data_IF_155724047154
#
_entry.id   IF_155724047154
#
_cell.length_a   1.000
_cell.length_b   1.000
_cell.length_c   1.000
_cell.angle_alpha   90.00
_cell.angle_beta   90.00
_cell.angle_gamma   90.00
#
_symmetry.space_group_name_H-M   'P 1'
#
loop_
_entity.id
_entity.type
_entity.pdbx_description
1 polymer ?
#
# COMPACT_ATOMS: atom_id res chain seq x y z
N UNK A 1 7.64 -48.69 19.45
CA UNK A 1 6.74 -48.17 18.36
C UNK A 1 7.45 -46.61 18.19
N UNK A 2 8.42 -46.53 16.99
CA UNK A 2 8.90 -45.56 16.47
C UNK A 2 7.46 -44.68 15.98
N UNK A 3 7.26 -43.37 15.74
CA UNK A 3 6.45 -42.84 14.46
C UNK A 3 7.42 -42.01 14.12
N UNK A 4 8.33 -42.06 13.32
CA UNK A 4 9.27 -41.00 12.28
C UNK A 4 7.73 -40.30 10.96
N UNK A 5 7.57 -39.46 11.47
CA UNK A 5 6.96 -37.88 10.41
C UNK A 5 7.62 -37.53 9.43
N UNK A 6 8.06 -38.18 8.48
CA UNK A 6 8.89 -37.11 7.17
C UNK A 6 8.08 -36.24 6.82
N UNK A 7 9.15 -34.90 6.47
CA UNK A 7 8.32 -33.72 5.78
C UNK A 7 7.88 -33.86 4.61
N UNK A 8 6.69 -33.99 4.11
CA UNK A 8 6.37 -33.86 2.75
C UNK A 8 6.94 -32.64 1.77
N UNK A 9 7.70 -32.50 0.88
CA UNK A 9 8.16 -32.06 0.26
C UNK A 9 7.20 -31.16 -0.95
N UNK A 10 7.40 -29.85 -0.43
CA UNK A 10 6.61 -28.71 -1.08
C UNK A 10 6.83 -28.86 -2.44
N UNK A 11 6.56 -29.91 -3.21
CA UNK A 11 6.13 -29.72 -4.81
C UNK A 11 4.74 -28.17 -5.20
N UNK A 12 5.75 -27.19 -5.84
CA UNK A 12 4.89 -26.29 -6.77
C UNK A 12 5.46 -25.29 -7.43
N UNK A 13 7.05 -25.82 -8.22
CA UNK A 13 7.32 -24.55 -8.95
C UNK A 13 7.62 -25.43 -10.54
N UNK A 14 6.56 -25.98 -10.71
CA UNK A 14 6.37 -26.23 -12.48
C UNK A 14 5.47 -26.15 -13.07
N UNK A 15 5.20 -25.39 -13.89
CA UNK A 15 3.72 -24.29 -14.78
C UNK A 15 4.22 -23.66 -15.85
N UNK A 16 4.97 -23.05 -15.75
CA UNK A 16 4.94 -22.60 -17.48
C UNK A 16 6.20 -22.97 -18.82
N UNK A 17 6.53 -23.55 -18.09
CA UNK A 17 7.52 -24.34 -19.36
C UNK A 17 6.78 -25.46 -20.36
N UNK A 18 5.97 -26.06 -19.86
CA UNK A 18 5.01 -27.14 -20.49
C UNK A 18 3.78 -26.45 -21.02
N UNK A 19 2.89 -25.07 -20.83
CA UNK A 19 1.93 -25.09 -21.43
C UNK A 19 2.10 -25.10 -23.24
N UNK A 20 3.12 -24.40 -24.18
CA UNK A 20 3.52 -23.80 -25.01
C UNK A 20 3.65 -25.38 -26.08
N UNK A 21 3.93 -26.38 -25.70
CA UNK A 21 4.58 -27.95 -25.76
C UNK A 21 3.31 -28.56 -26.43
N UNK A 22 2.25 -28.17 -25.87
CA UNK A 22 1.03 -29.08 -25.83
C UNK A 22 -0.16 -28.98 -26.89
N UNK A 23 -0.41 -27.25 -27.05
CA UNK A 23 -1.30 -26.44 -27.87
C UNK A 23 -0.24 -26.63 -29.16
N UNK A 24 -0.46 -27.28 -30.44
CA UNK A 24 -0.89 -26.57 -31.77
C UNK A 24 0.42 -26.37 -32.50
N UNK A 25 1.14 -26.99 -32.39
CA UNK A 25 2.29 -26.89 -33.60
C UNK A 25 3.36 -26.47 -34.26
N UNK A 26 5.00 -26.49 -34.14
CA UNK A 26 6.05 -26.63 -34.81
C UNK A 26 6.45 -25.47 -35.73
N UNK A 27 5.80 -24.74 -35.24
CA UNK A 27 6.07 -23.03 -36.51
C UNK A 27 6.70 -22.36 -35.01
N UNK A 28 7.81 -22.26 -35.06
CA UNK A 28 8.46 -21.12 -34.30
C UNK A 28 7.62 -19.60 -34.22
N UNK A 29 7.38 -19.16 -33.00
CA UNK A 29 6.75 -18.16 -33.29
C UNK A 29 8.17 -16.88 -33.90
N UNK A 30 7.44 -16.03 -34.73
CA UNK A 30 8.30 -15.24 -34.98
C UNK A 30 9.28 -14.19 -34.05
N UNK A 31 10.44 -13.91 -34.34
CA UNK A 31 11.10 -13.71 -33.55
C UNK A 31 11.33 -12.30 -32.79
N UNK A 32 10.38 -11.39 -32.94
CA UNK A 32 9.70 -10.37 -32.00
C UNK A 32 8.76 -11.07 -31.01
N UNK A 33 7.79 -12.02 -31.51
CA UNK A 33 7.13 -12.51 -29.89
C UNK A 33 7.84 -13.28 -29.44
N UNK A 34 9.17 -13.95 -29.67
CA UNK A 34 9.92 -15.00 -28.71
C UNK A 34 10.91 -14.20 -28.14
N UNK A 35 10.99 -12.63 -28.30
CA UNK A 35 11.82 -11.73 -27.67
C UNK A 35 10.56 -10.84 -27.00
N UNK A 36 9.46 -10.81 -26.83
CA UNK A 36 8.55 -10.01 -26.16
C UNK A 36 8.21 -11.38 -24.77
N UNK A 37 7.77 -12.92 -25.66
CA UNK A 37 7.78 -13.73 -24.37
C UNK A 37 8.57 -13.63 -23.37
N UNK A 38 10.00 -13.73 -23.55
CA UNK A 38 11.33 -13.96 -22.48
C UNK A 38 11.47 -12.62 -22.02
N UNK A 39 11.42 -11.02 -22.20
CA UNK A 39 11.43 -9.97 -21.95
C UNK A 39 9.97 -9.99 -20.77
N UNK A 40 8.85 -10.46 -21.26
CA UNK A 40 7.84 -10.77 -20.19
C UNK A 40 7.89 -11.63 -19.05
N UNK A 41 8.06 -12.71 -19.66
CA UNK A 41 8.25 -14.00 -18.76
C UNK A 41 9.11 -13.53 -17.81
N UNK A 42 10.76 -12.77 -18.05
CA UNK A 42 11.57 -11.88 -17.08
C UNK A 42 11.30 -11.53 -16.27
N UNK A 43 10.04 -9.87 -16.92
CA UNK A 43 9.69 -8.87 -15.91
C UNK A 43 8.61 -9.47 -15.07
N UNK A 44 7.57 -10.25 -15.34
CA UNK A 44 6.95 -11.04 -14.11
C UNK A 44 7.29 -11.86 -13.05
N UNK A 45 8.38 -12.98 -13.71
CA UNK A 45 8.72 -13.84 -12.54
C UNK A 45 9.93 -12.46 -11.68
N UNK A 46 10.13 -11.65 -12.59
CA UNK A 46 10.51 -10.44 -11.33
C UNK A 46 9.46 -9.63 -10.15
N UNK A 47 8.76 -9.41 -10.76
CA UNK A 47 7.54 -8.51 -10.15
C UNK A 47 7.21 -9.41 -8.80
N UNK A 48 7.14 -11.54 -9.93
CA UNK A 48 6.38 -11.98 -8.71
C UNK A 48 7.12 -12.34 -7.22
N UNK A 49 8.67 -12.44 -7.75
CA UNK A 49 9.72 -13.05 -6.57
C UNK A 49 9.83 -11.96 -5.82
N UNK A 50 9.61 -10.86 -6.19
CA UNK A 50 9.95 -8.97 -5.30
C UNK A 50 8.50 -9.29 -4.33
N UNK A 51 7.06 -9.86 -4.84
CA UNK A 51 6.02 -9.73 -3.98
C UNK A 51 6.22 -11.08 -3.26
N UNK A 52 6.47 -12.04 -3.42
CA UNK A 52 6.64 -13.47 -2.56
C UNK A 52 8.30 -13.09 -1.75
N UNK A 53 8.72 -12.32 -1.50
CA UNK A 53 9.87 -11.98 -0.77
C UNK A 53 9.31 -11.04 0.29
N UNK A 54 8.54 -9.66 -0.20
CA UNK A 54 7.93 -8.73 0.43
C UNK A 54 6.41 -9.72 1.30
N UNK A 55 5.76 -10.46 0.55
CA UNK A 55 4.99 -11.27 1.37
C UNK A 55 5.38 -12.15 2.74
N UNK A 56 6.80 -13.13 2.48
CA UNK A 56 7.62 -13.56 3.45
C UNK A 56 7.72 -12.51 4.36
N UNK A 57 8.27 -11.56 4.40
CA UNK A 57 8.93 -9.95 5.31
C UNK A 57 7.81 -9.57 6.39
N UNK A 58 6.67 -9.86 5.46
CA UNK A 58 5.49 -8.72 6.08
C UNK A 58 4.75 -9.58 7.16
N UNK A 59 4.40 -10.71 6.73
CA UNK A 59 3.84 -11.48 7.87
C UNK A 59 4.42 -11.60 9.23
N UNK A 60 5.76 -11.89 9.50
CA UNK A 60 6.29 -12.08 10.43
C UNK A 60 6.13 -10.55 10.80
N UNK A 61 6.48 -9.70 10.26
CA UNK A 61 6.98 -8.47 10.71
C UNK A 61 5.43 -7.33 11.36
N UNK A 62 4.19 -8.12 10.75
CA UNK A 62 3.24 -6.77 11.23
C UNK A 62 2.54 -7.74 12.48
N UNK A 63 2.77 -8.80 12.65
CA UNK A 63 2.39 -10.05 13.77
C UNK A 63 3.33 -9.66 14.95
N UNK A 64 4.87 -9.37 14.58
CA UNK A 64 5.73 -8.73 16.08
C UNK A 64 4.93 -7.08 16.13
N UNK A 65 4.75 -6.61 15.40
CA UNK A 65 4.04 -5.34 15.35
C UNK A 65 2.40 -5.54 16.33
N UNK A 66 1.78 -6.65 16.30
CA UNK A 66 0.61 -6.66 16.87
C UNK A 66 0.80 -7.17 18.13
N UNK A 67 2.14 -7.52 18.50
CA UNK A 67 2.30 -8.27 19.59
C UNK A 67 2.82 -7.18 20.52
N UNK A 68 3.86 -6.11 20.06
CA UNK A 68 4.07 -5.30 20.89
C UNK A 68 4.93 -3.91 19.89
N UNK A 69 3.79 -2.70 20.03
CA UNK A 69 4.06 -1.34 19.43
C UNK A 69 5.30 -1.16 19.92
N UNK A 70 6.26 -1.24 19.06
CA UNK A 70 7.76 -0.83 19.23
C UNK A 70 7.88 0.53 17.88
N UNK A 71 8.48 1.39 18.69
CA UNK A 71 9.40 2.22 17.48
C UNK A 71 9.57 2.08 16.46
N UNK A 72 10.71 0.90 16.99
CA UNK A 72 11.52 -0.32 15.55
C UNK A 72 10.11 -0.89 14.86
N UNK A 73 9.37 -1.69 15.13
CA UNK A 73 8.27 -2.47 14.58
C UNK A 73 7.59 -1.25 13.68
N UNK A 74 7.58 -0.67 14.31
CA UNK A 74 6.50 0.48 13.08
C UNK A 74 7.57 1.06 12.21
N UNK A 75 8.74 1.18 12.38
CA UNK A 75 9.75 1.95 11.68
C UNK A 75 9.36 0.44 10.21
N UNK A 76 9.41 -0.75 10.89
CA UNK A 76 9.82 -1.96 10.03
C UNK A 76 8.26 -2.14 8.93
N UNK A 77 7.04 -2.29 9.64
CA UNK A 77 5.72 -1.91 9.45
C UNK A 77 5.72 -1.00 8.20
N UNK A 78 6.31 0.61 7.97
CA UNK A 78 6.52 1.39 7.34
C UNK A 78 7.14 1.37 6.22
N UNK A 79 8.02 0.70 6.16
CA UNK A 79 9.37 0.31 5.16
C UNK A 79 8.42 -0.91 4.40
N UNK A 80 8.11 -1.69 4.92
CA UNK A 80 6.96 -3.10 4.57
C UNK A 80 6.05 -2.25 3.33
N UNK A 81 5.21 -1.34 4.16
CA UNK A 81 3.89 -0.36 3.64
C UNK A 81 5.05 0.28 2.21
N UNK A 82 5.87 1.27 2.20
CA UNK A 82 6.52 2.08 1.54
C UNK A 82 6.94 1.31 0.21
N UNK A 83 7.32 -0.39 0.39
CA UNK A 83 8.01 -1.21 -0.69
C UNK A 83 6.30 -2.03 -1.31
N UNK A 84 5.30 -1.99 -0.48
CA UNK A 84 4.06 -2.98 -0.99
C UNK A 84 3.89 -1.68 -1.86
N UNK A 85 3.80 -0.37 -1.64
CA UNK A 85 3.44 0.62 -2.76
C UNK A 85 4.24 0.64 -3.84
N UNK A 86 5.27 0.70 -3.89
CA UNK A 86 6.24 1.07 -4.92
C UNK A 86 5.91 -0.59 -6.00
N UNK A 87 5.71 -2.10 -5.01
CA UNK A 87 5.54 -3.14 -6.15
C UNK A 87 4.89 -2.88 -6.89
N UNK A 88 3.58 -2.51 -5.88
CA UNK A 88 2.21 -2.71 -7.03
C UNK A 88 2.35 -1.57 -7.41
N UNK A 89 2.73 -0.43 -7.40
CA UNK A 89 2.54 0.58 -8.64
C UNK A 89 3.14 0.56 -9.49
N UNK A 90 4.60 -0.85 -9.81
CA UNK A 90 5.12 -1.44 -11.08
C UNK A 90 4.25 -2.31 -11.67
N UNK A 91 3.72 -3.26 -10.96
CA UNK A 91 2.85 -4.32 -10.96
C UNK A 91 1.43 -3.60 -12.00
N UNK A 92 1.50 -2.41 -12.12
CA UNK A 92 -0.26 -2.12 -11.94
C UNK A 92 0.47 -1.37 -13.06
N UNK A 93 1.34 -0.43 -13.65
CA UNK A 93 1.78 -0.04 -14.84
C UNK A 93 2.04 -1.18 -15.80
N UNK A 94 2.73 -2.12 -15.37
CA UNK A 94 2.65 -3.22 -16.53
C UNK A 94 1.29 -4.07 -16.74
N UNK A 95 0.35 -4.17 -15.40
CA UNK A 95 -1.19 -4.22 -15.99
C UNK A 95 -1.39 -3.77 -17.34
N UNK A 96 -1.51 -1.89 -16.91
CA UNK A 96 -2.38 -1.10 -17.51
C UNK A 96 -1.64 -0.82 -18.86
N UNK A 97 -0.15 -1.20 -19.42
CA UNK A 97 0.38 -1.23 -20.66
C UNK A 97 -0.09 -2.92 -21.34
N UNK A 98 -0.35 -3.91 -20.49
CA UNK A 98 -0.62 -4.90 -21.11
C UNK A 98 -2.46 -4.83 -21.46
N UNK A 99 -2.69 -4.54 -20.89
CA UNK A 99 -4.44 -3.98 -20.85
C UNK A 99 -4.47 -3.04 -22.57
N UNK A 100 -3.72 -2.22 -22.12
CA UNK A 100 -3.67 -1.12 -23.95
C UNK A 100 -3.47 -1.79 -24.81
N UNK A 101 -2.32 -2.73 -24.80
CA UNK A 101 -2.07 -3.52 -26.23
C UNK A 101 -3.21 -3.97 -26.24
N UNK A 102 -3.79 -4.92 -25.82
CA UNK A 102 -4.35 -6.04 -25.78
C UNK A 102 -6.09 -5.31 -26.43
N UNK A 103 -6.32 -4.22 -25.83
CA UNK A 103 -7.39 -3.54 -26.43
C UNK A 103 -7.80 -2.59 -27.68
N UNK A 104 -6.12 -2.89 -28.45
CA UNK A 104 -5.69 -1.80 -30.03
C UNK A 104 -4.97 -3.19 -30.63
N UNK A 105 -6.37 -3.79 -31.58
CA UNK A 105 -5.41 -4.18 -32.64
C UNK A 105 -4.62 -3.49 -33.63
N UNK A 106 -5.05 -2.43 -33.71
CA UNK A 106 -3.88 -1.68 -34.42
C UNK A 106 -2.49 -1.38 -33.64
N UNK A 107 -2.17 -1.48 -32.35
CA UNK A 107 -1.19 -2.06 -31.60
C UNK A 107 -0.43 -3.51 -31.97
N UNK A 108 -1.41 -3.98 -32.13
CA UNK A 108 -1.10 -5.50 -32.07
C UNK A 108 -0.65 -5.84 -33.15
N UNK A 109 -1.10 -5.23 -34.55
CA UNK A 109 -0.40 -5.19 -35.55
C UNK A 109 0.96 -4.50 -35.81
N UNK A 110 0.73 -3.36 -34.99
CA UNK A 110 2.20 -2.36 -35.22
C UNK A 110 3.83 -3.73 -34.38
N UNK A 111 2.73 -4.85 -34.08
CA UNK A 111 4.35 -5.79 -33.28
C UNK A 111 4.75 -6.87 -34.65
N UNK A 112 3.86 -7.00 -35.11
CA UNK A 112 4.53 -7.89 -36.64
C UNK A 112 5.41 -6.94 -37.61
N UNK A 113 6.46 -6.81 -36.91
CA UNK A 113 7.76 -6.56 -37.25
C UNK A 113 8.60 -6.97 -38.73
N UNK A 114 8.66 -8.66 -38.75
CA UNK A 114 9.16 -10.01 -39.79
C UNK A 114 7.94 -8.93 -40.78
N UNK A 115 6.85 -9.22 -41.10
CA UNK A 115 5.73 -8.90 -41.75
C UNK A 115 6.28 -7.34 -42.64
N UNK A 116 6.16 -6.96 -41.90
CA UNK A 116 6.47 -5.49 -42.27
C UNK A 116 7.48 -5.64 -42.90
N UNK A 117 8.96 -6.08 -42.23
CA UNK A 117 9.82 -6.23 -42.98
C UNK A 117 10.10 -6.69 -44.47
N UNK A 118 9.41 -7.46 -44.68
CA UNK A 118 8.62 -8.54 -45.57
C UNK A 118 8.37 -7.82 -46.62
N UNK A 119 7.20 -6.42 -46.39
CA UNK A 119 6.82 -5.72 -47.33
C UNK A 119 7.94 -4.84 -47.86
N UNK A 120 8.68 -4.07 -47.21
CA UNK A 120 9.71 -3.14 -47.37
C UNK A 120 10.31 -3.96 -48.47
N UNK A 121 10.79 -5.31 -48.06
CA UNK A 121 11.66 -5.90 -49.40
C UNK A 121 11.30 -6.45 -50.31
N UNK A 122 9.69 -6.21 -50.69
CA UNK A 122 8.75 -6.31 -51.83
C UNK A 122 8.76 -4.94 -52.58
N UNK A 123 8.20 -3.96 -51.96
CA UNK A 123 8.46 -3.08 -52.32
C UNK A 123 9.38 -2.05 -52.66
N UNK A 124 10.59 -2.52 -52.48
CA UNK A 124 12.31 -2.66 -52.52
C UNK A 124 12.60 -2.96 -53.91
N UNK A 125 11.97 -4.33 -54.35
CA UNK A 125 11.96 -4.75 -55.61
C UNK A 125 11.04 -4.01 -56.96
N UNK A 126 10.22 -3.62 -56.69
CA UNK A 126 9.48 -2.68 -57.20
C UNK A 126 9.74 -0.99 -58.19
N UNK A 127 10.65 -0.50 -57.13
CA UNK A 127 11.14 0.47 -57.91
C UNK A 127 12.20 0.86 -59.16
N UNK A 128 12.88 -0.53 -59.66
CA UNK A 128 14.34 -0.63 -60.40
C UNK A 128 13.37 -0.56 -62.13
N UNK A 129 12.13 0.04 -62.18
CA UNK A 129 11.89 -0.08 -63.30
C UNK A 129 10.74 1.35 -63.99
N UNK A 130 10.71 2.48 -63.59
CA UNK A 130 10.37 4.05 -64.32
C UNK A 130 11.29 4.67 -63.87
N UNK A 131 12.25 4.48 -64.30
CA UNK A 131 13.26 6.23 -64.07
C UNK A 131 13.14 6.94 -65.66
N UNK A 132 11.60 7.46 -65.45
CA UNK A 132 11.76 8.82 -67.00
C UNK A 132 10.57 9.63 -66.77
N UNK A 133 9.81 9.89 -65.61
CA UNK A 133 8.56 11.30 -65.91
C UNK A 133 8.76 12.20 -64.49
N UNK A 134 10.09 12.93 -64.97
CA UNK A 134 9.38 14.30 -64.56
C UNK A 134 9.13 15.06 -63.49
N UNK A 135 9.68 15.07 -62.37
CA UNK A 135 9.08 16.51 -61.52
C UNK A 135 8.65 18.03 -62.33
N UNK A 136 7.26 18.13 -62.00
CA UNK A 136 7.30 19.52 -62.34
C UNK A 136 4.93 19.44 -61.89
N UNK A 137 4.33 19.86 -61.48
CA UNK A 137 4.57 21.17 -61.06
C UNK A 137 4.04 21.25 -59.47
N UNK A 138 4.28 22.10 -58.49
CA UNK A 138 3.69 22.75 -57.10
C UNK A 138 2.93 23.89 -57.58
N UNK A 139 1.64 24.26 -57.02
CA UNK A 139 0.92 25.55 -56.84
C UNK A 139 -0.15 25.27 -58.30
N UNK A 140 -1.55 25.09 -57.53
CA UNK A 140 -1.97 26.57 -56.99
C UNK A 140 -3.47 25.90 -57.11
N UNK A 141 -3.90 25.92 -55.35
CA UNK A 141 -5.10 26.32 -55.02
C UNK A 141 -5.70 26.10 -53.79
N UNK A 142 -5.94 27.03 -53.02
CA UNK A 142 -6.39 27.13 -51.39
C UNK A 142 -7.88 27.27 -51.44
N UNK A 143 -8.60 26.31 -50.15
CA UNK A 143 -8.95 27.12 -49.15
C UNK A 143 -10.94 26.51 -49.60
N UNK A 144 -11.47 26.10 -49.21
CA UNK A 144 -12.28 26.06 -47.64
C UNK A 144 -12.85 24.69 -46.91
N UNK A 145 -12.44 24.09 -46.14
CA UNK A 145 -12.97 24.79 -44.26
C UNK A 145 -13.96 23.86 -43.83
N UNK A 146 -13.70 22.82 -43.45
CA UNK A 146 -14.56 22.05 -42.17
C UNK A 146 -15.59 21.06 -42.89
N UNK A 147 -15.37 19.75 -42.58
CA UNK A 147 -16.13 19.06 -41.64
C UNK A 147 -16.07 17.59 -41.96
N UNK A 148 -15.53 17.13 -40.48
CA UNK A 148 -15.73 15.35 -40.54
C UNK A 148 -14.21 14.59 -40.85
N UNK A 149 -13.49 14.32 -40.13
CA UNK A 149 -12.20 13.33 -40.13
C UNK A 149 -12.81 12.01 -39.79
N UNK A 150 -13.96 11.66 -41.23
CA UNK A 150 -14.17 10.34 -41.37
C UNK A 150 -13.26 9.53 -42.17
N UNK A 151 -13.14 8.16 -41.83
CA UNK A 151 -12.15 7.54 -42.79
C UNK A 151 -12.13 6.92 -44.25
N UNK A 152 -11.17 7.43 -44.98
CA UNK A 152 -10.97 7.57 -46.24
C UNK A 152 -9.49 6.16 -46.10
N UNK A 153 -9.84 5.05 -45.70
CA UNK A 153 -8.93 4.08 -46.44
C UNK A 153 -8.73 3.72 -47.72
N UNK A 154 -7.77 4.60 -47.97
CA UNK A 154 -7.40 4.26 -49.32
C UNK A 154 -6.20 3.46 -49.52
N UNK A 155 -6.18 2.35 -49.77
CA UNK A 155 -5.46 1.43 -50.52
C UNK A 155 -3.73 0.63 -49.91
N UNK A 156 -3.67 0.13 -49.22
CA UNK A 156 -3.02 -1.20 -49.40
C UNK A 156 -3.34 -2.23 -48.38
N UNK A 157 -4.06 -3.40 -48.94
CA UNK A 157 -4.85 -4.47 -48.12
C UNK A 157 -4.53 -4.66 -46.84
N UNK A 158 -5.22 -4.02 -45.82
CA UNK A 158 -5.21 -4.50 -44.26
C UNK A 158 -5.22 -6.39 -43.84
N UNK A 159 -3.50 -6.44 -44.71
CA UNK A 159 -3.40 -7.84 -44.01
C UNK A 159 -2.98 -7.65 -42.18
N UNK A 160 -4.92 -8.11 -41.91
CA UNK A 160 -4.63 -8.53 -40.52
C UNK A 160 -3.96 -9.67 -39.84
N UNK A 161 -2.76 -9.16 -39.81
CA UNK A 161 -1.70 -10.54 -39.40
C UNK A 161 -2.41 -11.26 -38.61
N UNK A 162 -1.73 -12.78 -38.27
CA UNK A 162 -2.80 -13.48 -37.22
C UNK A 162 -2.37 -13.36 -36.23
N UNK A 163 -2.78 -11.99 -35.67
CA UNK A 163 -2.56 -11.50 -34.11
C UNK A 163 -3.24 -12.40 -33.17
N UNK A 164 -4.16 -13.63 -33.76
CA UNK A 164 -4.34 -14.68 -32.50
C UNK A 164 -3.31 -15.27 -31.92
N UNK A 165 -2.01 -15.25 -32.22
CA UNK A 165 -1.35 -16.20 -31.60
C UNK A 165 -0.42 -15.31 -30.61
N UNK A 166 -0.25 -13.64 -30.82
CA UNK A 166 0.31 -13.34 -30.15
C UNK A 166 -0.86 -12.66 -29.03
N UNK A 167 -2.48 -12.19 -29.12
CA UNK A 167 -3.22 -12.60 -28.13
C UNK A 167 -3.35 -13.29 -27.20
N UNK A 168 -3.30 -14.65 -27.84
CA UNK A 168 -3.20 -15.73 -26.65
C UNK A 168 -1.83 -15.61 -25.89
N UNK A 169 -0.76 -15.30 -26.22
CA UNK A 169 0.53 -15.00 -25.27
C UNK A 169 0.06 -13.87 -23.84
N UNK A 170 -0.34 -12.75 -24.43
CA UNK A 170 -0.44 -11.66 -23.80
C UNK A 170 -1.67 -11.85 -22.76
N UNK A 171 -2.58 -12.61 -23.12
CA UNK A 171 -3.62 -12.70 -22.10
C UNK A 171 -3.36 -13.90 -21.17
N UNK A 172 -2.35 -14.43 -21.31
CA UNK A 172 -1.62 -15.49 -20.28
C UNK A 172 -0.96 -14.49 -19.06
N UNK A 173 -0.10 -13.64 -20.12
CA UNK A 173 0.74 -12.95 -19.40
C UNK A 173 -0.58 -11.95 -18.46
N UNK A 174 -1.35 -11.53 -18.84
CA UNK A 174 -2.55 -10.74 -18.52
C UNK A 174 -2.89 -11.31 -16.92
N UNK A 175 -3.32 -12.54 -17.33
CA UNK A 175 -4.02 -13.49 -16.08
C UNK A 175 -2.33 -13.85 -14.73
N UNK A 176 -1.43 -13.79 -15.24
CA UNK A 176 0.11 -13.99 -14.25
C UNK A 176 -0.37 -12.15 -13.44
N UNK A 177 0.05 -11.34 -14.21
CA UNK A 177 -0.11 -9.98 -13.71
C UNK A 177 -0.88 -9.92 -12.78
N UNK A 178 -2.34 -10.06 -13.62
CA UNK A 178 -3.63 -9.98 -12.68
C UNK A 178 -3.88 -11.08 -11.09
N UNK A 179 -3.28 -12.08 -11.33
CA UNK A 179 -2.58 -12.95 -10.32
C UNK A 179 -1.96 -12.31 -9.06
N UNK A 180 -0.73 -11.85 -9.60
CA UNK A 180 0.41 -11.30 -8.41
C UNK A 180 -0.21 -9.97 -7.92
N UNK A 181 -1.19 -9.41 -8.89
CA UNK A 181 -1.48 -8.08 -7.95
C UNK A 181 -2.40 -8.04 -6.98
N UNK A 182 -3.43 -9.38 -7.60
CA UNK A 182 -4.48 -9.82 -6.46
C UNK A 182 -3.85 -10.16 -5.42
N UNK A 183 -2.88 -10.94 -5.10
CA UNK A 183 -1.59 -11.45 -3.76
C UNK A 183 -1.39 -9.74 -3.16
N UNK A 184 -0.81 -8.87 -3.77
CA UNK A 184 -0.13 -7.72 -3.03
C UNK A 184 -1.92 -6.73 -2.75
N UNK A 185 -2.85 -6.60 -3.41
CA UNK A 185 -4.13 -5.63 -2.78
C UNK A 185 -4.44 -7.05 -1.41
N UNK A 186 -4.35 -8.22 -1.36
CA UNK A 186 -4.52 -8.95 -0.09
C UNK A 186 -3.43 -9.02 0.93
N UNK A 187 -2.65 -8.37 0.60
CA UNK A 187 -1.44 -7.90 1.18
C UNK A 187 -1.60 -7.00 1.74
N UNK A 188 -2.05 -5.69 0.90
CA UNK A 188 -2.35 -3.93 1.50
C UNK A 188 -3.16 -4.61 2.48
N UNK A 189 -4.73 -5.00 2.04
CA UNK A 189 -5.45 -5.13 3.08
C UNK A 189 -5.31 -5.47 4.47
N UNK A 190 -4.24 -6.52 4.52
CA UNK A 190 -3.45 -6.92 5.69
C UNK A 190 -2.73 -6.20 6.32
N UNK A 191 -1.76 -5.15 5.66
CA UNK A 191 -1.40 -4.02 6.27
C UNK A 191 -2.14 -2.95 6.81
N UNK A 192 -2.98 -2.31 6.17
CA UNK A 192 -3.76 -1.19 6.79
C UNK A 192 -4.97 -1.97 8.03
N UNK A 193 -5.49 -3.03 7.72
CA UNK A 193 -6.01 -3.38 8.80
C UNK A 193 -4.69 -4.01 10.07
N UNK A 194 -4.03 -4.03 10.23
CA UNK A 194 -2.78 -3.83 10.74
C UNK A 194 -2.32 -2.44 11.38
N UNK A 195 -2.69 -1.25 10.60
CA UNK A 195 -2.47 -0.05 10.57
C UNK A 195 -3.65 0.47 11.50
N UNK A 196 -4.48 0.04 11.47
CA UNK A 196 -5.64 0.69 11.79
C UNK A 196 -6.04 -0.24 13.42
N UNK A 197 -5.63 -1.47 13.63
CA UNK A 197 -5.41 -2.20 14.71
C UNK A 197 -4.68 -1.44 16.12
N UNK A 198 -3.41 -1.21 15.30
CA UNK A 198 -2.24 -0.64 15.93
C UNK A 198 -2.79 0.84 16.23
N UNK A 199 -3.41 1.94 15.43
CA UNK A 199 -3.99 2.94 15.54
C UNK A 199 -5.12 3.23 17.07
N UNK A 200 -5.92 2.14 17.16
CA UNK A 200 -6.71 1.62 18.02
C UNK A 200 -6.16 1.30 19.61
N UNK A 201 -5.29 0.65 18.98
CA UNK A 201 -4.28 0.70 20.60
C UNK A 201 -3.41 1.54 21.07
N UNK A 202 -3.05 2.48 20.18
CA UNK A 202 -2.17 3.47 20.35
C UNK A 202 -3.23 4.55 21.53
N UNK A 203 -4.16 5.09 20.65
CA UNK A 203 -5.41 5.85 20.89
C UNK A 203 -6.08 5.04 22.26
N UNK A 204 -5.93 4.14 22.30
CA UNK A 204 -6.21 3.23 24.18
C UNK A 204 -4.99 3.79 25.22
N UNK A 205 -4.10 3.63 24.85
CA UNK A 205 -2.85 3.80 25.25
C UNK A 205 -2.56 4.87 25.86
N UNK A 206 -2.99 6.00 24.65
CA UNK A 206 -2.67 7.97 24.86
C UNK A 206 -3.93 8.07 26.04
N UNK A 207 -5.12 7.13 25.36
CA UNK A 207 -6.41 7.73 26.31
C UNK A 207 -6.04 7.09 28.42
N UNK A 208 -5.65 5.91 28.64
CA UNK A 208 -5.23 5.96 29.60
C UNK A 208 -4.16 6.67 30.11
N UNK A 209 -3.02 6.83 29.48
CA UNK A 209 -1.96 7.77 29.96
C UNK A 209 -2.84 9.29 30.40
N UNK A 210 -3.11 9.73 29.70
CA UNK A 210 -4.79 10.93 29.81
C UNK A 210 -5.21 10.98 31.02
N UNK A 211 -5.72 9.87 31.35
CA UNK A 211 -6.64 9.64 32.63
C UNK A 211 -5.57 9.42 33.49
N UNK A 212 -4.51 8.91 33.56
CA UNK A 212 -3.85 8.72 34.71
C UNK A 212 -2.84 10.59 34.98
N UNK A 213 -2.66 10.96 33.87
CA UNK A 213 -2.31 12.66 33.61
C UNK A 213 -3.58 13.84 34.92
N UNK A 214 -4.83 13.04 34.52
CA UNK A 214 -5.76 14.14 34.79
C UNK A 214 -5.92 13.45 36.51
N UNK A 215 -5.81 12.23 37.02
CA UNK A 215 -6.03 12.04 38.35
C UNK A 215 -4.65 12.73 39.31
N UNK A 216 -3.28 12.93 38.58
CA UNK A 216 -2.64 13.08 39.15
C UNK A 216 -2.72 14.21 39.21
N UNK A 217 -2.78 15.05 38.03
CA UNK A 217 -3.22 16.81 38.32
C UNK A 217 -4.02 16.99 38.79
N UNK A 218 -5.53 16.11 39.32
CA UNK A 218 -6.36 16.81 40.49
C UNK A 218 -5.50 16.45 41.95
N UNK A 219 -5.00 15.23 42.45
CA UNK A 219 -4.31 14.82 43.40
C UNK A 219 -2.95 16.28 43.46
N UNK A 220 -2.59 16.58 42.76
CA UNK A 220 -1.54 17.29 42.78
C UNK A 220 -2.26 19.26 43.24
N UNK A 221 -3.77 19.16 42.72
CA UNK A 221 -4.42 20.20 42.99
C UNK A 221 -4.72 20.59 44.37
N UNK A 222 -5.10 19.22 44.78
CA UNK A 222 -5.97 18.85 46.11
C UNK A 222 -4.58 18.92 47.42
N UNK A 223 -3.69 18.12 46.97
CA UNK A 223 -2.17 18.67 48.09
C UNK A 223 -2.20 20.07 47.75
N UNK A 224 -1.99 20.83 47.13
CA UNK A 224 -1.77 22.62 47.18
C UNK A 224 -2.93 22.81 47.40
N UNK A 225 -4.15 22.86 48.05
CA UNK A 225 -5.00 23.56 48.29
C UNK A 225 -4.26 23.35 49.80
N UNK A 226 -4.19 21.77 50.30
CA UNK A 226 -3.95 21.80 51.67
C UNK A 226 -2.97 22.47 52.14
N UNK A 227 -1.92 22.56 51.34
CA UNK A 227 -0.62 23.64 51.75
C UNK A 227 -0.69 24.78 51.58
N UNK A 228 -1.65 25.56 51.08
CA UNK A 228 -1.71 26.96 51.23
C UNK A 228 -2.54 27.06 52.07
N UNK A 229 -3.49 26.41 52.35
CA UNK A 229 -4.30 26.05 54.01
C UNK A 229 -3.30 26.26 55.02
N UNK A 230 -2.50 25.39 55.15
CA UNK A 230 -1.01 24.95 56.08
C UNK A 230 -0.66 26.03 55.76
N UNK A 231 0.00 26.67 55.12
CA UNK A 231 1.02 28.11 55.23
C UNK A 231 0.34 29.23 55.31
N UNK A 232 -0.70 29.53 55.35
CA UNK A 232 -2.09 30.34 55.94
C UNK A 232 -1.88 30.57 57.64
N UNK A 233 -1.80 29.60 58.23
CA UNK A 233 -2.03 28.70 59.82
C UNK A 233 -0.66 28.80 60.26
N UNK A 234 0.66 28.38 59.49
CA UNK A 234 1.86 28.94 59.21
C UNK A 234 2.45 30.18 59.86
N UNK A 235 1.99 31.39 59.38
CA UNK A 235 1.98 32.66 59.73
C UNK A 235 1.89 32.82 60.64
N UNK A 236 3.05 33.58 61.55
CA UNK A 236 3.21 34.26 62.84
C UNK A 236 2.12 35.21 62.69
N UNK A 237 0.51 34.99 63.44
CA UNK A 237 -0.96 35.91 63.33
C UNK A 237 -1.19 35.76 64.66
N UNK A 238 -1.39 36.49 65.59
CA UNK A 238 -1.64 35.85 66.72
C UNK A 238 -3.88 35.97 66.75
N UNK A 239 -4.05 34.57 66.52
CA UNK A 239 -5.40 34.24 66.43
C UNK A 239 -5.93 33.31 67.59
N UNK A 240 -7.03 34.15 67.74
CA UNK A 240 -7.76 33.76 69.40
C UNK A 240 -8.24 32.16 69.83
N UNK A 241 -7.58 31.72 68.42
CA UNK A 241 -7.63 29.68 68.78
C UNK A 241 -6.59 29.42 69.46
N UNK A 242 -5.69 30.24 69.53
CA UNK A 242 -4.46 29.41 70.57
C UNK A 242 -3.94 29.64 71.87
N UNK A 243 -5.28 30.61 72.40
CA UNK A 243 -5.54 31.03 74.00
C UNK A 243 -5.87 29.49 74.79
N UNK A 244 -6.49 28.73 74.11
CA UNK A 244 -6.62 27.13 74.15
C UNK A 244 -5.74 26.10 74.75
N UNK A 245 -5.43 25.42 75.57
CA UNK A 245 -4.45 24.34 75.56
C UNK A 245 -3.59 23.65 74.77
N UNK A 246 -2.08 23.84 74.17
CA UNK A 246 -1.77 23.75 73.47
C UNK A 246 -1.66 22.86 72.57
N UNK A 247 -1.80 21.56 73.18
CA UNK A 247 -2.16 20.32 72.67
C UNK A 247 -3.38 19.44 72.33
N UNK A 248 -4.39 19.98 72.35
CA UNK A 248 -5.38 19.40 71.65
C UNK A 248 -5.94 20.33 70.48
N UNK A 249 -5.45 21.31 70.89
CA UNK A 249 -5.64 22.79 69.73
C UNK A 249 -4.79 22.07 68.26
N UNK A 250 -3.68 21.87 68.15
CA UNK A 250 -2.95 21.75 67.19
C UNK A 250 -3.30 20.47 66.48
N UNK A 251 -3.64 19.05 67.29
CA UNK A 251 -3.88 18.16 66.99
C UNK A 251 -5.35 17.72 66.38
N UNK A 252 -6.59 18.77 66.57
CA UNK A 252 -7.70 19.41 66.09
C UNK A 252 -7.62 20.10 64.38
N UNK A 253 -6.73 21.15 64.28
CA UNK A 253 -6.35 21.78 63.20
C UNK A 253 -5.96 20.78 62.21
N UNK A 254 -4.57 20.18 62.75
CA UNK A 254 -3.53 19.33 61.88
C UNK A 254 -4.72 18.36 61.39
N UNK A 255 -5.37 17.39 62.11
CA UNK A 255 -6.50 16.16 61.82
C UNK A 255 -7.89 16.77 60.75
N UNK A 256 -7.85 18.33 61.07
CA UNK A 256 -9.20 18.54 60.27
C UNK A 256 -8.47 19.33 58.66
N UNK A 257 -6.99 20.01 58.63
CA UNK A 257 -6.41 20.04 57.21
C UNK A 257 -6.21 18.72 56.19
N UNK A 258 -5.56 17.66 57.01
CA UNK A 258 -5.29 16.62 56.80
C UNK A 258 -7.01 15.82 56.01
N UNK A 259 -7.70 15.62 57.24
CA UNK A 259 -9.28 15.22 56.85
C UNK A 259 -10.29 16.03 55.92
N UNK A 260 -9.98 16.98 55.80
CA UNK A 260 -10.42 18.19 54.91
C UNK A 260 -9.71 18.29 53.34
N UNK A 261 -8.20 17.94 53.43
CA UNK A 261 -8.21 17.15 51.89
C UNK A 261 -7.81 15.53 51.48
N UNK A 262 -8.23 14.93 52.11
CA UNK A 262 -8.35 13.58 51.94
C UNK A 262 -10.24 13.74 51.51
N UNK A 263 -10.74 14.40 52.19
CA UNK A 263 -12.77 14.22 52.09
C UNK A 263 -12.66 15.16 50.37
N UNK A 264 -11.82 15.95 50.58
CA UNK A 264 -11.69 17.19 49.22
C UNK A 264 -11.22 15.83 47.69
N UNK A 265 -10.24 14.88 47.72
CA UNK A 265 -9.71 13.76 46.87
C UNK A 265 -10.74 13.55 47.17
N UNK A 266 -11.63 12.68 48.09
CA UNK A 266 -12.73 11.72 47.45
C UNK A 266 -13.64 12.62 46.90
N UNK A 267 -14.29 13.60 47.29
CA UNK A 267 -15.12 14.66 46.80
C UNK A 267 -14.78 14.64 44.87
N UNK A 268 -13.76 14.94 44.70
CA UNK A 268 -13.05 15.18 43.39
C UNK A 268 -13.21 13.95 42.74
N UNK A 269 -12.83 12.65 43.23
CA UNK A 269 -12.91 11.34 42.98
C UNK A 269 -14.68 11.02 42.77
N UNK A 270 -14.88 10.72 43.57
CA UNK A 270 -16.95 10.97 43.37
C UNK A 270 -17.44 11.81 41.86
N UNK A 271 -17.00 12.92 42.12
CA UNK A 271 -17.41 13.80 40.88
C UNK A 271 -17.19 13.15 39.47
N UNK A 272 -15.59 12.77 39.39
CA UNK A 272 -15.21 12.19 38.40
C UNK A 272 -15.94 11.16 38.20
N UNK A 273 -16.40 10.13 38.81
CA UNK A 273 -16.73 9.51 38.78
C UNK A 273 -18.23 9.10 37.97
N UNK A 274 -18.65 9.75 38.77
CA UNK A 274 -20.41 10.64 38.63
C UNK A 274 -20.43 11.26 37.04
N UNK A 275 -19.24 12.18 36.63
CA UNK A 275 -19.60 12.66 35.15
C UNK A 275 -19.24 11.94 34.20
N UNK A 276 -19.02 10.32 34.48
CA UNK A 276 -19.05 9.75 33.02
C UNK A 276 -17.72 10.41 32.17
N UNK A 277 -16.76 10.85 32.78
CA UNK A 277 -15.59 10.99 31.88
C UNK A 277 -14.56 10.13 31.82
N UNK A 278 -14.92 9.01 32.07
CA UNK A 278 -14.49 7.63 31.81
C UNK A 278 -14.90 6.96 31.75
N UNK A 279 -15.33 5.92 31.11
CA UNK A 279 -16.28 4.69 30.88
C UNK A 279 -15.77 3.89 31.87
#
# INVERSE_FOLDING_TARGET
MDGSVSPSSHGGGEGIGKGWQALGGDKALPFEFRALEVCLEFACKSLEHETSTLEKEAYPALDELTSKVSTLNLERARQIKSRLVDISGRVQKVRDELEHLLDHDMDMAALHLTEKLACYQSAGQSSRFDVEKEASELEERSIKEEEEEEAEEGGAGGFSPNTDELEILLESFFVQIEGTLNKLSTLREYVDDTEDYINMMLDDKQNQLLEMGILLSTATLVLTCGITVTGFLALNIHIPLYDTPPGATFWRATGGIVGGSVALFLAAVLCYKRSGILP
#
